data_IF_858990882073
#
_entry.id   IF_858990882073
#
_cell.length_a   1.000
_cell.length_b   1.000
_cell.length_c   1.000
_cell.angle_alpha   90.00
_cell.angle_beta   90.00
_cell.angle_gamma   90.00
#
_symmetry.space_group_name_H-M   'P 1'
#
loop_
_entity.id
_entity.type
_entity.pdbx_description
1 polymer ?
#
# COMPACT_ATOMS: atom_id res chain seq x y z
N UNK A 1 -12.02 39.76 -13.83
CA UNK A 1 -13.43 39.02 -14.07
C UNK A 1 -12.59 37.75 -14.66
N UNK A 2 -11.57 37.49 -15.52
CA UNK A 2 -10.84 35.83 -15.92
C UNK A 2 -10.69 35.32 -14.78
N UNK A 3 -9.98 35.51 -13.18
CA UNK A 3 -10.25 34.52 -12.56
C UNK A 3 -12.15 34.35 -11.86
N UNK A 4 -13.20 34.74 -12.13
CA UNK A 4 -14.55 34.19 -11.83
C UNK A 4 -14.60 33.43 -13.46
N UNK A 5 -14.30 33.84 -14.48
CA UNK A 5 -14.67 33.05 -15.09
C UNK A 5 -13.87 31.79 -15.20
N UNK A 6 -12.54 31.45 -15.01
CA UNK A 6 -11.75 30.51 -14.55
C UNK A 6 -11.98 29.70 -13.26
N UNK A 7 -12.77 30.01 -12.62
CA UNK A 7 -13.15 29.56 -10.99
C UNK A 7 -14.62 28.81 -11.42
N UNK A 8 -15.58 29.41 -12.20
CA UNK A 8 -16.74 29.10 -12.77
C UNK A 8 -16.35 27.82 -13.77
N UNK A 9 -15.48 27.66 -14.87
CA UNK A 9 -15.26 26.74 -15.67
C UNK A 9 -14.80 25.75 -14.67
N UNK A 10 -14.06 25.53 -13.46
CA UNK A 10 -13.53 24.78 -12.87
C UNK A 10 -14.49 23.78 -11.71
N UNK A 11 -15.77 24.56 -11.65
CA UNK A 11 -16.57 24.01 -10.62
C UNK A 11 -17.22 22.45 -10.72
N UNK A 12 -17.53 21.65 -10.43
CA UNK A 12 -17.69 20.18 -11.02
C UNK A 12 -16.54 19.33 -10.97
N UNK A 13 -15.34 19.90 -11.11
CA UNK A 13 -13.94 19.25 -11.57
C UNK A 13 -13.61 18.10 -10.20
N UNK A 14 -13.80 19.00 -8.90
CA UNK A 14 -13.33 18.42 -8.06
C UNK A 14 -13.73 16.99 -7.19
N UNK A 15 -14.63 16.10 -7.63
CA UNK A 15 -15.27 14.88 -8.14
C UNK A 15 -14.07 14.20 -8.76
N UNK A 16 -14.23 14.88 -9.81
CA UNK A 16 -12.85 13.94 -11.01
C UNK A 16 -11.83 14.01 -10.46
N UNK A 17 -10.95 14.33 -9.24
CA UNK A 17 -10.43 14.42 -8.63
C UNK A 17 -9.47 13.19 -7.80
N UNK A 18 -10.51 12.36 -7.55
CA UNK A 18 -10.73 11.24 -6.67
C UNK A 18 -10.83 9.67 -7.87
N UNK A 19 -11.07 10.32 -9.16
CA UNK A 19 -11.47 8.60 -9.77
C UNK A 19 -12.45 7.56 -9.35
N UNK A 20 -13.16 7.98 -8.06
CA UNK A 20 -13.70 6.86 -8.02
C UNK A 20 -14.88 6.01 -8.53
N UNK A 21 -15.28 6.37 -10.11
CA UNK A 21 -15.44 5.73 -11.12
C UNK A 21 -14.96 4.82 -11.41
N UNK A 22 -14.09 5.43 -11.66
CA UNK A 22 -12.69 4.31 -12.06
C UNK A 22 -12.12 3.00 -10.68
N UNK A 23 -12.26 3.90 -9.85
CA UNK A 23 -11.63 2.79 -8.77
C UNK A 23 -12.61 1.50 -8.41
N UNK A 24 -14.37 2.08 -8.47
CA UNK A 24 -15.33 1.32 -8.30
C UNK A 24 -15.62 0.27 -8.88
N UNK A 25 -15.40 0.47 -10.51
CA UNK A 25 -15.40 -0.33 -11.61
C UNK A 25 -14.38 -1.24 -11.86
N UNK A 26 -13.28 -0.78 -11.39
CA UNK A 26 -11.84 -1.83 -11.13
C UNK A 26 -11.79 -3.04 -9.88
N UNK A 27 -12.20 -2.56 -8.46
CA UNK A 27 -12.53 -2.96 -7.57
C UNK A 27 -13.77 -4.08 -8.07
N UNK A 28 -15.03 -3.68 -8.30
CA UNK A 28 -16.08 -4.64 -8.39
C UNK A 28 -15.64 -5.84 -9.55
N UNK A 29 -15.25 -5.67 -10.81
CA UNK A 29 -14.77 -6.29 -11.40
C UNK A 29 -13.41 -7.45 -10.59
N UNK A 30 -12.78 -6.42 -9.82
CA UNK A 30 -11.68 -8.09 -9.27
C UNK A 30 -12.40 -9.13 -8.39
N UNK A 31 -13.29 -8.33 -7.54
CA UNK A 31 -14.06 -8.83 -6.75
C UNK A 31 -14.91 -10.29 -7.53
N UNK A 32 -15.60 -9.97 -8.55
CA UNK A 32 -16.13 -10.67 -9.02
C UNK A 32 -14.99 -12.06 -9.88
N UNK A 33 -13.84 -11.44 -10.68
CA UNK A 33 -12.67 -12.47 -11.17
C UNK A 33 -11.97 -13.27 -9.76
N UNK A 34 -12.12 -12.85 -8.35
CA UNK A 34 -11.08 -13.45 -7.54
C UNK A 34 -12.71 -14.56 -6.94
N UNK A 35 -13.96 -14.46 -7.32
CA UNK A 35 -15.54 -15.04 -6.59
C UNK A 35 -15.21 -16.82 -6.37
N UNK A 36 -14.13 -17.19 -7.45
CA UNK A 36 -14.02 -18.86 -7.84
C UNK A 36 -14.41 -19.28 -6.52
N UNK A 37 -15.46 -19.52 -6.20
CA UNK A 37 -15.29 -20.78 -5.38
C UNK A 37 -15.71 -19.92 -3.81
N UNK A 38 -15.56 -19.02 -3.35
CA UNK A 38 -15.88 -18.44 -2.03
C UNK A 38 -17.15 -17.89 -1.69
N UNK A 39 -17.84 -18.05 -1.16
CA UNK A 39 -19.33 -17.95 -0.33
C UNK A 39 -19.25 -16.11 -0.04
N UNK A 40 -17.69 -15.31 0.33
CA UNK A 40 -17.82 -14.09 0.84
C UNK A 40 -16.37 -13.50 0.11
N UNK A 41 -16.74 -12.78 -0.44
CA UNK A 41 -15.10 -11.75 -0.68
C UNK A 41 -15.12 -10.49 -0.19
N UNK A 42 -14.10 -10.11 0.24
CA UNK A 42 -13.29 -8.97 1.44
C UNK A 42 -12.80 -8.05 0.33
N UNK A 43 -13.11 -6.51 0.65
CA UNK A 43 -12.78 -5.70 0.29
C UNK A 43 -12.19 -4.49 1.03
N UNK A 44 -10.93 -4.30 1.27
CA UNK A 44 -10.44 -3.19 2.56
C UNK A 44 -9.67 -1.66 1.46
N UNK A 45 -9.99 -1.01 2.54
CA UNK A 45 -9.68 0.68 2.38
C UNK A 45 -8.93 1.19 3.55
N UNK A 46 -7.60 1.14 3.75
CA UNK A 46 -7.74 1.24 4.56
C UNK A 46 -6.86 3.33 4.80
N UNK A 47 -6.92 4.08 5.70
CA UNK A 47 -7.51 5.32 5.18
C UNK A 47 -9.00 5.71 4.44
N UNK A 48 -9.74 4.97 4.86
CA UNK A 48 -11.20 5.17 3.93
C UNK A 48 -12.06 6.06 4.77
N UNK A 49 -11.93 7.07 5.41
CA UNK A 49 -12.38 8.17 5.81
C UNK A 49 -13.76 8.30 5.60
N UNK A 50 -14.96 9.06 5.16
CA UNK A 50 -16.59 8.15 5.30
C UNK A 50 -16.86 6.96 4.77
N UNK A 51 -15.68 6.65 4.23
CA UNK A 51 -16.26 5.01 3.45
C UNK A 51 -16.49 5.15 2.12
N UNK A 52 -16.52 6.37 1.54
CA UNK A 52 -16.93 6.30 0.28
C UNK A 52 -16.75 5.75 -1.02
N UNK A 53 -15.10 5.06 -1.28
CA UNK A 53 -14.82 4.40 -2.06
C UNK A 53 -15.23 3.22 -2.00
N UNK A 54 -15.39 2.10 -0.67
CA UNK A 54 -15.98 0.85 -0.51
C UNK A 54 -17.30 1.32 -0.80
N UNK A 55 -18.17 2.28 -0.63
CA UNK A 55 -19.51 2.18 -0.98
C UNK A 55 -19.87 2.16 -2.07
N UNK A 56 -18.99 3.24 -3.15
CA UNK A 56 -19.26 3.14 -4.72
C UNK A 56 -18.97 1.76 -4.67
N UNK A 57 -17.99 0.99 -4.47
CA UNK A 57 -17.43 -0.34 -5.00
C UNK A 57 -18.40 -0.96 -5.00
N UNK A 58 -19.02 -1.57 -3.78
CA UNK A 58 -20.05 -2.24 -3.44
C UNK A 58 -21.51 -2.18 -4.36
N UNK A 59 -21.88 -0.58 -4.80
CA UNK A 59 -22.70 -0.39 -5.44
C UNK A 59 -22.35 -1.08 -7.03
N UNK A 60 -21.02 -0.68 -7.30
CA UNK A 60 -20.77 -1.16 -8.59
C UNK A 60 -20.80 -2.57 -8.88
N UNK A 61 -20.49 -3.34 -7.78
CA UNK A 61 -20.30 -4.75 -7.23
C UNK A 61 -21.31 -5.64 -7.56
N UNK A 62 -22.47 -5.09 -7.00
CA UNK A 62 -24.36 -5.02 -7.33
C UNK A 62 -24.60 -4.82 -8.95
N UNK A 63 -23.98 -3.51 -9.37
CA UNK A 63 -24.63 -3.39 -10.89
C UNK A 63 -23.80 -4.20 -11.33
N UNK A 64 -23.14 -4.31 -11.51
CA UNK A 64 -21.83 -5.55 -12.30
C UNK A 64 -22.42 -7.16 -12.53
N UNK A 65 -23.04 -7.56 -11.21
CA UNK A 65 -23.65 -8.79 -10.99
C UNK A 65 -25.30 -8.99 -11.41
N UNK A 66 -25.97 -7.86 -11.75
CA UNK A 66 -27.58 -7.39 -11.94
C UNK A 66 -27.01 -7.97 -13.68
N UNK A 67 -26.51 -6.70 -13.76
CA UNK A 67 -25.71 -6.32 -15.69
C UNK A 67 -25.54 -8.17 -16.29
N UNK A 68 -24.24 -8.66 -15.70
CA UNK A 68 -23.80 -10.17 -16.17
C UNK A 68 -24.96 -11.15 -15.82
N UNK A 69 -26.01 -11.28 -15.67
CA UNK A 69 -27.18 -11.95 -15.20
C UNK A 69 -26.30 -13.19 -13.74
N UNK A 70 -25.81 -12.83 -13.54
CA UNK A 70 -24.77 -13.88 -12.19
C UNK A 70 -26.16 -14.28 -11.12
N UNK A 71 -26.98 -15.31 -10.82
CA UNK A 71 -27.60 -15.69 -10.35
C UNK A 71 -27.40 -15.65 -8.98
N UNK A 72 -25.92 -16.33 -8.76
CA UNK A 72 -25.37 -16.33 -7.17
C UNK A 72 -23.91 -15.97 -7.54
N UNK A 73 -23.91 -14.74 -6.51
CA UNK A 73 -22.60 -13.79 -6.59
C UNK A 73 -22.28 -14.06 -4.73
N UNK A 74 -20.78 -14.02 -4.90
CA UNK A 74 -20.28 -14.09 -3.32
C UNK A 74 -21.21 -12.76 -2.85
N UNK A 75 -21.24 -13.09 -1.36
CA UNK A 75 -21.48 -11.85 -0.14
C UNK A 75 -20.17 -10.81 -0.29
N UNK A 76 -20.50 -9.83 -0.60
CA UNK A 76 -19.28 -8.25 -0.32
C UNK A 76 -18.95 -7.92 1.48
N UNK A 77 -18.21 -8.63 1.68
CA UNK A 77 -17.47 -8.03 3.25
C UNK A 77 -17.10 -6.70 2.71
N UNK A 78 -17.26 -5.49 3.56
CA UNK A 78 -16.42 -4.10 3.72
C UNK A 78 -15.50 -3.85 4.92
N UNK A 79 -14.02 -3.54 4.62
CA UNK A 79 -13.22 -3.35 5.97
C UNK A 79 -12.38 -1.61 5.61
N UNK A 80 -12.72 -1.23 6.75
CA UNK A 80 -12.34 0.08 6.54
C UNK A 80 -11.21 -0.10 7.60
N UNK A 81 -9.53 0.88 7.92
CA UNK A 81 -9.00 1.37 8.38
C UNK A 81 -9.14 2.98 8.92
N UNK A 82 -9.09 3.36 9.77
CA UNK A 82 -9.66 5.11 10.01
C UNK A 82 -10.06 5.07 11.39
N UNK A 83 -8.82 6.74 11.82
CA UNK A 83 -8.77 7.16 13.74
C UNK A 83 -9.43 8.37 13.59
N UNK A 84 -10.14 9.09 12.72
CA UNK A 84 -10.81 10.15 13.24
C UNK A 84 -12.57 9.88 13.48
N UNK A 85 -13.09 9.85 15.23
CA UNK A 85 -13.96 9.03 15.13
C UNK A 85 -15.19 9.54 14.52
N UNK A 86 -15.28 10.72 13.76
CA UNK A 86 -16.66 11.18 13.17
C UNK A 86 -16.97 10.23 11.76
N UNK A 87 -15.42 9.81 11.34
CA UNK A 87 -15.47 9.13 9.94
C UNK A 87 -15.71 7.23 10.55
N UNK A 88 -14.97 7.18 11.57
CA UNK A 88 -14.99 5.63 11.92
C UNK A 88 -16.51 5.58 12.22
N UNK A 89 -17.59 6.13 13.06
CA UNK A 89 -19.36 6.75 12.45
C UNK A 89 -19.87 6.61 11.52
N UNK A 90 -19.13 7.45 10.81
CA UNK A 90 -20.04 7.56 9.11
C UNK A 90 -19.63 5.60 8.85
N UNK A 91 -18.64 4.85 8.95
CA UNK A 91 -18.43 3.98 8.50
C UNK A 91 -19.27 2.75 8.86
N UNK A 92 -19.49 2.89 10.34
CA UNK A 92 -19.76 1.69 10.95
C UNK A 92 -21.53 2.37 10.67
N UNK A 93 -22.24 3.67 10.70
CA UNK A 93 -23.88 3.39 10.28
C UNK A 93 -23.76 3.19 8.79
N UNK A 94 -22.88 3.21 8.12
CA UNK A 94 -23.14 2.45 6.06
C UNK A 94 -22.84 1.14 6.55
N UNK A 95 -22.45 -0.10 8.02
CA UNK A 95 -22.07 -1.51 7.77
C UNK A 95 -20.74 -1.98 7.43
N UNK A 96 -20.03 -0.41 7.51
CA UNK A 96 -18.22 -1.03 6.97
C UNK A 96 -17.87 -1.62 8.13
N UNK A 97 -16.93 -2.54 8.47
CA UNK A 97 -16.03 -3.10 9.79
C UNK A 97 -14.61 -2.08 9.90
N UNK A 98 -14.51 -1.74 10.66
CA UNK A 98 -13.53 -0.84 10.87
C UNK A 98 -12.90 -1.13 11.69
N UNK A 99 -11.45 -0.87 11.46
CA UNK A 99 -10.09 -1.03 12.42
C UNK A 99 -9.52 0.02 13.03
N UNK A 100 -8.95 0.98 14.02
CA UNK A 100 -9.11 2.23 14.06
C UNK A 100 -7.17 1.66 14.84
N UNK A 101 -6.30 1.69 13.92
CA UNK A 101 -4.81 1.42 13.70
C UNK A 101 -3.97 2.72 13.34
N UNK A 102 -2.69 2.63 13.79
CA UNK A 102 -1.91 3.84 12.55
C UNK A 102 -1.53 2.76 11.50
N UNK A 103 -1.47 3.17 10.50
CA UNK A 103 -1.49 2.39 8.72
C UNK A 103 -0.21 2.45 9.10
N UNK A 104 0.88 3.24 9.16
CA UNK A 104 2.30 4.13 9.18
C UNK A 104 3.55 2.68 9.98
N UNK A 105 2.48 2.30 11.05
CA UNK A 105 3.38 1.65 12.20
C UNK A 105 2.67 0.27 12.61
N UNK A 106 1.43 0.13 12.58
CA UNK A 106 0.78 -1.07 13.58
C UNK A 106 0.60 -1.93 12.13
N UNK A 107 0.41 -3.21 13.22
CA UNK A 107 0.21 -4.52 12.57
C UNK A 107 -1.48 -4.31 12.06
N UNK A 108 -1.61 -4.48 10.92
CA UNK A 108 -3.26 -4.12 10.46
C UNK A 108 -3.99 -5.27 11.26
N UNK A 109 -5.19 -5.53 11.77
CA UNK A 109 -5.80 -6.29 12.54
C UNK A 109 -6.20 -7.09 11.04
N UNK A 110 -6.02 -7.72 9.93
CA UNK A 110 -6.16 -8.69 9.25
C UNK A 110 -5.50 -9.71 9.29
N UNK A 111 -6.23 -11.60 8.96
CA UNK A 111 -5.14 -12.51 8.55
C UNK A 111 -4.29 -11.95 7.78
N UNK A 112 -3.30 -13.15 7.32
CA UNK A 112 -2.30 -13.34 6.19
C UNK A 112 -3.47 -13.76 4.96
N UNK A 113 -3.43 -13.16 3.74
CA UNK A 113 -4.37 -13.77 2.05
C UNK A 113 -5.65 -13.51 2.73
N UNK A 114 -6.20 -12.49 3.38
CA UNK A 114 -7.75 -12.28 3.83
C UNK A 114 -8.45 -11.80 2.72
N UNK A 115 -7.52 -10.96 1.94
CA UNK A 115 -8.38 -9.58 0.98
C UNK A 115 -8.63 -9.89 0.00
N UNK A 116 -9.26 -9.73 -0.15
CA UNK A 116 -9.45 -10.05 -2.09
C UNK A 116 -9.10 -8.61 -2.61
N UNK A 117 -9.65 -7.51 -2.81
CA UNK A 117 -9.51 -6.66 -3.06
C UNK A 117 -8.73 -5.13 -2.34
N UNK A 118 -8.14 -4.62 -2.44
CA UNK A 118 -7.68 -3.34 -1.58
C UNK A 118 -7.33 -2.21 -2.41
N UNK A 119 -8.18 -1.01 -2.22
CA UNK A 119 -8.64 0.17 -2.74
C UNK A 119 -7.27 0.93 -1.81
N UNK A 120 -6.45 1.77 -2.21
CA UNK A 120 -5.73 2.70 -1.69
C UNK A 120 -5.99 3.82 -2.38
N UNK A 121 -6.90 5.18 -2.27
CA UNK A 121 -7.39 6.08 -2.52
C UNK A 121 -6.43 7.82 -1.90
N UNK A 122 -5.92 8.24 -2.22
CA UNK A 122 -5.88 9.35 -1.51
C UNK A 122 -5.06 9.49 -0.20
N UNK A 123 -3.97 8.30 -0.15
CA UNK A 123 -3.73 8.49 1.03
C UNK A 123 -1.86 8.21 1.14
N UNK A 124 -1.66 7.44 0.13
CA UNK A 124 0.08 7.21 -0.11
C UNK A 124 0.65 8.52 0.16
N UNK A 125 0.39 9.84 -0.69
CA UNK A 125 1.39 10.91 -0.85
C UNK A 125 1.42 11.69 0.38
N UNK A 126 0.16 11.45 1.13
CA UNK A 126 0.30 11.47 2.98
C UNK A 126 1.25 10.62 4.29
N UNK A 127 1.63 9.61 3.35
CA UNK A 127 2.18 8.83 4.47
C UNK A 127 4.19 8.95 4.48
N UNK A 128 4.87 8.90 5.01
CA UNK A 128 6.20 8.73 5.66
C UNK A 128 6.37 7.25 5.68
N UNK A 129 5.87 6.27 5.91
CA UNK A 129 6.29 4.74 5.22
C UNK A 129 5.55 4.00 4.37
N UNK A 130 5.93 4.27 3.21
CA UNK A 130 5.77 3.23 2.27
C UNK A 130 5.85 1.80 2.26
N UNK A 131 7.24 1.48 2.72
CA UNK A 131 7.72 0.10 3.27
C UNK A 131 6.86 -0.75 3.54
N UNK A 132 6.92 0.03 5.41
CA UNK A 132 5.44 -0.69 5.84
C UNK A 132 3.98 -0.96 5.27
N UNK A 133 3.58 -0.01 4.68
CA UNK A 133 2.33 0.08 4.14
C UNK A 133 2.06 -1.33 2.87
N UNK A 134 3.35 -1.08 2.26
CA UNK A 134 2.92 -2.33 0.97
C UNK A 134 3.65 -3.47 1.90
N UNK A 135 4.63 -3.60 2.91
CA UNK A 135 4.44 -4.67 3.82
C UNK A 135 3.01 -5.80 4.14
N UNK A 136 1.86 -4.77 4.66
CA UNK A 136 0.81 -5.11 4.90
C UNK A 136 0.01 -5.24 3.84
N UNK A 137 -0.14 -4.52 2.79
CA UNK A 137 -0.27 -4.76 1.60
C UNK A 137 -0.59 -6.41 0.80
N UNK A 138 1.10 -6.64 1.14
CA UNK A 138 1.82 -7.90 0.91
C UNK A 138 1.00 -9.39 1.36
N UNK A 139 0.97 -8.69 2.82
CA UNK A 139 0.89 -9.97 3.62
C UNK A 139 -1.11 -10.10 3.73
N UNK A 140 -1.77 -9.39 3.81
CA UNK A 140 -3.31 -9.80 3.81
C UNK A 140 -4.04 -9.86 2.07
N UNK A 141 -3.09 -8.96 1.36
CA UNK A 141 -3.96 -9.87 -0.08
C UNK A 141 -3.78 -11.16 -0.79
N UNK A 142 -4.79 -12.06 -0.77
CA UNK A 142 -4.67 -12.69 -1.49
C UNK A 142 -4.00 -13.22 -2.59
N UNK A 143 -3.23 -14.63 -2.88
CA UNK A 143 -2.52 -14.70 -4.49
C UNK A 143 -3.90 -14.47 -5.63
N UNK A 144 -3.63 -13.35 -6.56
CA UNK A 144 -4.11 -12.78 -7.54
C UNK A 144 -5.43 -11.44 -7.01
N UNK A 145 -4.96 -11.59 -5.85
CA UNK A 145 -5.78 -10.40 -5.31
C UNK A 145 -5.57 -8.91 -5.79
N UNK A 146 -6.49 -7.73 -6.28
CA UNK A 146 -6.19 -7.08 -6.64
C UNK A 146 -5.48 -5.32 -5.50
N UNK A 147 -4.06 -5.17 -5.78
CA UNK A 147 -4.09 -3.22 -5.43
C UNK A 147 -4.16 -2.66 -5.93
N UNK A 148 -5.63 -1.66 -5.78
CA UNK A 148 -5.68 -0.32 -6.37
C UNK A 148 -4.99 0.70 -5.51
N UNK A 149 -4.57 1.64 -6.74
CA UNK A 149 -3.99 2.48 -5.76
C UNK A 149 -4.41 4.07 -6.38
N UNK A 150 -4.37 5.45 -5.50
CA UNK A 150 -4.79 6.04 -6.43
C UNK A 150 -3.89 7.38 -5.55
N UNK A 151 -3.21 8.04 -6.68
CA UNK A 151 -2.49 9.34 -6.24
C UNK A 151 -2.66 10.48 -6.89
N UNK A 152 -2.58 11.30 -6.41
CA UNK A 152 -1.70 12.69 -7.58
C UNK A 152 -0.94 12.43 -8.58
N UNK A 153 -0.83 12.94 -9.55
CA UNK A 153 -0.04 12.97 -10.48
C UNK A 153 0.93 14.19 -10.90
N UNK A 154 2.08 13.75 -9.93
CA UNK A 154 3.47 14.62 -9.95
C UNK A 154 3.60 15.10 -11.81
N UNK A 155 3.64 13.75 -12.60
CA UNK A 155 3.71 14.38 -14.33
C UNK A 155 2.44 14.58 -14.78
N UNK A 156 1.27 15.49 -13.64
CA UNK A 156 0.16 16.33 -14.13
C UNK A 156 0.60 17.42 -15.22
N UNK A 157 -0.19 17.64 -16.53
CA UNK A 157 -0.03 18.80 -17.80
C UNK A 157 0.27 20.06 -16.52
N UNK A 158 -0.48 20.58 -16.00
CA UNK A 158 -0.68 21.50 -15.16
C UNK A 158 0.63 21.67 -14.25
N UNK A 159 1.31 20.52 -13.72
CA UNK A 159 2.24 20.65 -13.04
C UNK A 159 3.44 20.62 -13.24
N UNK A 160 3.68 20.06 -14.65
CA UNK A 160 4.85 20.42 -16.38
C UNK A 160 4.41 21.77 -16.45
N UNK A 161 3.86 22.61 -16.57
CA UNK A 161 3.48 23.70 -17.02
C UNK A 161 4.00 24.76 -15.59
N UNK A 162 3.88 24.15 -14.29
CA UNK A 162 4.42 24.95 -13.15
C UNK A 162 5.80 25.05 -13.44
N UNK A 163 6.36 23.71 -13.63
CA UNK A 163 7.87 23.55 -13.29
C UNK A 163 8.87 24.76 -14.70
N UNK A 164 7.50 24.31 -15.86
CA UNK A 164 8.21 25.20 -16.61
C UNK A 164 8.62 26.80 -16.18
N UNK A 165 7.83 27.36 -15.72
CA UNK A 165 7.94 28.71 -15.32
C UNK A 165 8.44 28.72 -13.97
N UNK A 166 9.53 27.79 -13.16
CA UNK A 166 10.02 27.74 -12.07
C UNK A 166 9.01 27.71 -10.86
N UNK A 167 7.82 26.99 -10.98
CA UNK A 167 7.05 27.37 -9.86
C UNK A 167 6.75 25.63 -9.49
N UNK A 168 6.76 25.45 -7.90
CA UNK A 168 6.48 24.09 -7.23
C UNK A 168 5.25 23.55 -7.97
N UNK A 169 5.38 22.35 -8.46
CA UNK A 169 4.40 21.28 -8.52
C UNK A 169 3.23 21.36 -7.40
N UNK A 170 1.42 21.64 -7.55
CA UNK A 170 0.83 21.50 -6.28
C UNK A 170 0.69 20.27 -5.60
N UNK A 171 1.04 19.14 -6.44
CA UNK A 171 1.38 17.70 -5.45
C UNK A 171 2.42 17.43 -4.93
N UNK A 172 3.51 18.82 -4.79
CA UNK A 172 4.26 18.87 -4.09
C UNK A 172 4.85 20.20 -3.32
N UNK A 173 4.01 21.12 -2.84
CA UNK A 173 4.11 22.03 -2.16
C UNK A 173 4.32 22.20 -0.54
N UNK A 174 5.28 22.77 0.23
CA UNK A 174 5.77 22.57 1.45
C UNK A 174 4.85 22.75 2.40
N UNK A 175 4.13 24.09 1.93
CA UNK A 175 2.81 24.02 3.26
C UNK A 175 1.37 23.15 2.64
N UNK A 176 1.80 22.30 2.71
CA UNK A 176 0.25 20.90 2.51
C UNK A 176 1.09 19.84 3.41
N UNK A 177 -0.43 19.08 3.20
CA UNK A 177 -0.26 17.32 3.77
C UNK A 177 0.26 16.55 2.96
N UNK A 178 0.52 16.87 1.64
CA UNK A 178 1.16 15.96 0.85
C UNK A 178 3.01 15.72 1.25
N UNK A 179 3.31 14.46 1.59
CA UNK A 179 4.99 14.61 2.03
C UNK A 179 5.20 14.10 0.69
N UNK A 180 4.40 13.12 0.16
CA UNK A 180 5.06 12.00 -1.25
C UNK A 180 4.97 12.33 -2.49
N UNK A 181 5.04 12.54 -3.89
CA UNK A 181 4.51 12.34 -5.24
C UNK A 181 4.78 11.36 -5.53
N UNK A 182 4.20 11.09 -6.94
CA UNK A 182 4.13 9.89 -7.38
C UNK A 182 4.23 10.13 -9.30
N UNK A 183 5.00 9.89 -9.46
CA UNK A 183 4.63 9.31 -11.32
C UNK A 183 4.35 7.89 -11.48
N UNK A 184 3.90 7.54 -12.86
CA UNK A 184 3.71 6.19 -13.02
C UNK A 184 4.90 5.43 -13.15
N UNK A 185 6.15 5.74 -13.33
CA UNK A 185 7.22 4.90 -13.46
C UNK A 185 7.47 4.91 -12.46
N UNK A 186 7.58 5.33 -11.16
CA UNK A 186 8.25 5.54 -9.95
C UNK A 186 7.28 4.17 -9.45
N UNK A 187 6.26 5.20 -8.86
CA UNK A 187 4.78 4.16 -8.68
C UNK A 187 4.77 2.70 -9.00
N UNK A 188 5.05 2.39 -10.12
CA UNK A 188 5.42 0.79 -10.72
C UNK A 188 6.71 0.41 -10.03
N UNK A 189 7.65 1.00 -10.57
CA UNK A 189 9.13 0.33 -10.00
C UNK A 189 9.10 -0.12 -8.52
N UNK A 190 8.22 0.78 -7.58
CA UNK A 190 8.12 0.76 -6.25
C UNK A 190 7.38 -0.43 -5.96
N UNK A 191 6.50 -0.68 -6.89
CA UNK A 191 5.32 -1.66 -6.39
C UNK A 191 5.71 -2.90 -6.71
N UNK A 192 6.27 -2.91 -7.73
CA UNK A 192 6.55 -4.52 -8.84
C UNK A 192 8.36 -5.28 -8.30
N UNK A 193 8.91 -4.41 -7.26
CA UNK A 193 10.29 -4.44 -6.51
C UNK A 193 9.99 -5.98 -5.32
N UNK A 194 10.60 -6.71 -5.74
CA UNK A 194 10.56 -8.10 -4.83
C UNK A 194 9.53 -8.85 -5.65
N UNK A 195 8.91 -8.43 -6.62
CA UNK A 195 8.49 -9.38 -7.46
C UNK A 195 6.95 -9.90 -6.35
N UNK A 196 6.42 -8.68 -5.36
CA UNK A 196 5.20 -9.38 -5.07
C UNK A 196 4.10 -8.27 -5.59
N UNK A 197 3.97 -7.67 -6.39
CA UNK A 197 3.05 -7.21 -7.45
C UNK A 197 3.30 -7.13 -8.71
N UNK A 198 2.66 -6.93 -10.08
CA UNK A 198 2.76 -7.21 -11.26
C UNK A 198 1.95 -6.13 -11.63
N UNK A 199 1.87 -5.11 -12.23
CA UNK A 199 1.62 -4.25 -12.76
C UNK A 199 0.38 -4.21 -13.88
N UNK A 200 -0.79 -4.13 -13.97
CA UNK A 200 -2.20 -4.72 -14.60
C UNK A 200 -2.44 -3.49 -15.88
N UNK A 201 -2.74 -2.27 -15.25
CA UNK A 201 -3.21 -1.30 -16.19
C UNK A 201 -3.16 0.44 -15.13
N UNK A 202 -3.50 1.34 -15.48
CA UNK A 202 -3.39 2.33 -15.59
C UNK A 202 -4.45 3.39 -16.16
N UNK A 203 -5.27 3.96 -15.19
CA UNK A 203 -6.22 5.63 -15.93
C UNK A 203 -5.61 6.76 -15.47
N UNK A 204 -5.97 7.61 -15.99
CA UNK A 204 -6.16 8.85 -15.65
C UNK A 204 -7.66 9.92 -15.28
N UNK A 205 -7.52 10.49 -14.05
CA UNK A 205 -8.66 11.25 -13.83
C UNK A 205 -8.87 12.95 -13.82
N UNK A 206 -9.25 13.61 -14.63
CA UNK A 206 -9.59 15.17 -14.33
C UNK A 206 -8.31 15.68 -15.16
N UNK A 207 -8.43 16.95 -15.89
CA UNK A 207 -7.52 17.79 -16.95
C UNK A 207 -7.09 19.29 -16.46
N UNK A 208 -6.49 18.92 -15.75
CA UNK A 208 -6.53 20.38 -15.02
C UNK A 208 -5.90 21.44 -16.34
N UNK A 209 -6.44 23.13 -16.75
CA UNK A 209 -7.77 23.48 -16.16
C UNK A 209 -8.90 23.82 -16.62
N UNK A 210 -9.24 22.21 -17.50
CA UNK A 210 -10.30 22.60 -18.34
C UNK A 210 -11.53 22.32 -17.50
N UNK A 211 -12.61 22.57 -18.23
CA UNK A 211 -14.02 21.96 -17.74
C UNK A 211 -14.48 20.55 -18.16
N UNK A 212 -15.00 19.69 -17.44
CA UNK A 212 -15.42 18.04 -16.96
C UNK A 212 -15.54 18.02 -18.32
N UNK A 213 -16.37 18.52 -19.52
CA UNK A 213 -16.63 17.44 -21.28
C UNK A 213 -15.00 18.17 -21.78
N UNK A 214 -14.19 18.42 -21.17
CA UNK A 214 -12.75 18.26 -22.22
C UNK A 214 -12.23 17.40 -21.23
N UNK A 215 -12.01 17.57 -20.03
CA UNK A 215 -10.99 17.12 -19.27
C UNK A 215 -11.24 15.19 -19.22
N UNK A 216 -12.34 14.74 -19.39
CA UNK A 216 -13.00 13.47 -19.23
C UNK A 216 -12.35 12.82 -20.59
N UNK A 217 -12.26 13.80 -21.64
CA UNK A 217 -11.41 13.03 -22.81
C UNK A 217 -10.16 12.87 -23.42
N UNK A 218 -9.75 13.79 -22.72
CA UNK A 218 -8.12 14.61 -22.36
C UNK A 218 -7.64 13.22 -21.22
N UNK A 219 -8.27 13.15 -19.92
CA UNK A 219 -7.89 12.46 -19.25
C UNK A 219 -7.80 10.96 -19.77
N UNK A 220 -8.45 10.05 -20.85
CA UNK A 220 -8.22 9.07 -21.31
C UNK A 220 -7.34 8.92 -22.61
N UNK A 221 -7.68 9.98 -23.02
CA UNK A 221 -6.26 10.59 -24.57
C UNK A 221 -4.55 9.95 -23.93
N UNK A 222 -4.63 10.82 -22.72
CA UNK A 222 -3.66 11.25 -22.10
C UNK A 222 -3.27 11.35 -20.70
N UNK A 223 -3.72 9.85 -20.53
CA UNK A 223 -3.73 9.62 -18.81
C UNK A 223 -2.47 9.73 -17.85
N UNK A 224 -1.40 9.90 -18.75
CA UNK A 224 0.60 10.37 -17.48
C UNK A 224 0.00 12.39 -17.81
N UNK A 225 -0.63 12.53 -18.21
CA UNK A 225 -0.72 14.06 -18.20
C UNK A 225 -2.26 14.75 -17.43
N UNK A 226 -2.94 13.63 -17.03
CA UNK A 226 -4.06 13.88 -16.19
C UNK A 226 -3.26 13.91 -14.28
N UNK A 227 -4.80 14.99 -14.13
CA UNK A 227 -4.40 14.81 -12.96
C UNK A 227 -4.17 13.88 -11.67
N UNK A 228 -5.48 13.50 -11.70
CA UNK A 228 -5.18 11.67 -10.51
C UNK A 228 -4.38 10.68 -11.45
N UNK A 229 -3.18 9.46 -10.86
CA UNK A 229 -3.04 8.45 -11.47
C UNK A 229 -3.39 7.44 -10.53
N UNK A 230 -4.34 6.45 -11.51
CA UNK A 230 -5.14 5.38 -10.96
C UNK A 230 -4.34 4.10 -11.09
N UNK A 231 -4.03 3.40 -10.18
CA UNK A 231 -3.01 1.82 -10.98
C UNK A 231 -3.64 1.00 -10.23
N UNK A 232 -3.84 -0.55 -10.83
CA UNK A 232 -4.13 -1.39 -10.48
C UNK A 232 -3.03 -2.35 -10.76
N UNK A 233 -2.82 -2.93 -9.37
CA UNK A 233 -1.66 -4.36 -9.38
C UNK A 233 -2.19 -5.19 -8.87
N UNK A 234 -1.71 -6.84 -9.57
CA UNK A 234 -1.95 -8.42 -8.83
C UNK A 234 -0.76 -8.47 -8.09
N UNK A 235 -1.36 -8.77 -6.84
CA UNK A 235 -1.00 -9.98 -6.19
C UNK A 235 0.11 -11.31 -6.44
N UNK A 236 1.30 -11.78 -6.53
CA UNK A 236 1.16 -12.46 -7.00
C UNK A 236 1.75 -13.88 -5.67
N UNK A 237 2.22 -15.38 -6.00
CA UNK A 237 2.65 -15.79 -5.35
C UNK A 237 3.81 -15.85 -4.31
N UNK A 238 4.52 -14.84 -4.65
CA UNK A 238 5.77 -14.76 -3.95
C UNK A 238 5.18 -14.38 -2.25
N UNK A 239 5.60 -14.94 -1.10
CA UNK A 239 4.96 -15.05 0.02
C UNK A 239 6.60 -14.93 1.11
N UNK A 240 7.48 -14.39 0.26
CA UNK A 240 8.57 -13.91 0.94
C UNK A 240 8.51 -13.32 2.00
N UNK A 241 8.99 -12.24 3.15
CA UNK A 241 8.97 -11.88 4.23
C UNK A 241 9.39 -9.85 3.08
N UNK A 242 8.37 -9.39 2.92
CA UNK A 242 8.46 -8.35 1.93
C UNK A 242 9.64 -7.15 2.88
N UNK A 243 10.12 -7.08 4.35
CA UNK A 243 10.94 -6.73 4.87
C UNK A 243 12.49 -7.34 4.96
N UNK A 244 12.06 -8.39 5.03
CA UNK A 244 13.63 -9.45 4.53
C UNK A 244 14.10 -8.66 3.10
N UNK A 245 13.43 -8.85 2.42
CA UNK A 245 13.85 -8.09 0.65
C UNK A 245 13.97 -6.82 0.83
N UNK A 246 13.54 -5.84 1.46
CA UNK A 246 13.82 -4.56 1.71
C UNK A 246 15.04 -4.14 2.37
N UNK A 247 15.44 -5.15 3.25
CA UNK A 247 16.66 -4.83 3.84
C UNK A 247 17.56 -5.58 2.88
N UNK A 248 17.70 -6.31 2.32
CA UNK A 248 18.45 -6.88 0.98
C UNK A 248 18.93 -5.49 0.31
N UNK A 249 17.48 -4.94 -0.24
CA UNK A 249 17.77 -4.19 -1.54
C UNK A 249 18.01 -2.57 -0.60
N UNK A 250 17.65 -1.74 0.16
CA UNK A 250 17.61 -1.00 0.50
C UNK A 250 19.12 -0.59 1.87
N UNK A 251 19.62 -1.99 2.28
CA UNK A 251 20.71 -1.48 3.02
C UNK A 251 21.86 -0.46 2.45
N UNK A 252 21.99 -0.32 1.21
CA UNK A 252 22.69 0.25 0.58
C UNK A 252 22.51 2.46 0.15
N UNK A 253 20.96 2.66 1.09
CA UNK A 253 20.40 3.62 0.60
C UNK A 253 21.20 4.69 1.78
N UNK A 254 21.72 5.98 1.43
CA UNK A 254 22.37 6.98 1.84
C UNK A 254 21.68 7.84 2.20
N UNK A 255 21.94 8.82 2.88
CA UNK A 255 21.19 10.26 3.28
C UNK A 255 22.23 10.80 4.10
N UNK A 256 22.43 12.04 3.85
CA UNK A 256 23.30 12.88 4.43
C UNK A 256 23.13 12.75 6.35
N UNK A 257 21.89 11.97 6.56
CA UNK A 257 21.59 11.84 7.85
C UNK A 257 21.25 10.23 8.24
N UNK A 258 21.40 9.86 7.69
CA UNK A 258 21.06 8.47 7.62
C UNK A 258 21.61 7.27 6.57
N UNK A 259 22.66 6.66 6.98
CA UNK A 259 23.58 5.80 6.24
C UNK A 259 25.13 6.42 6.01
N UNK A 260 26.58 6.35 6.43
CA UNK A 260 27.09 7.18 5.40
C UNK A 260 28.82 6.17 6.03
N UNK A 261 29.55 5.82 4.84
CA UNK A 261 30.85 5.36 5.58
C UNK A 261 31.02 5.59 7.17
N UNK A 262 30.62 6.85 7.52
CA UNK A 262 30.89 7.27 8.88
C UNK A 262 30.33 6.49 9.58
N UNK A 263 29.10 5.95 9.64
CA UNK A 263 27.77 5.82 10.51
C UNK A 263 28.38 4.62 11.59
N UNK A 264 28.38 4.95 12.91
CA UNK A 264 28.89 4.34 13.88
C UNK A 264 27.96 2.93 13.85
N UNK A 265 27.08 2.68 13.45
CA UNK A 265 25.91 1.53 13.02
C UNK A 265 26.70 0.51 12.58
N UNK A 266 27.17 0.76 11.43
CA UNK A 266 27.97 -0.11 10.56
C UNK A 266 29.46 -0.69 11.08
N UNK A 267 29.68 -0.61 12.14
CA UNK A 267 31.01 -0.98 12.78
C UNK A 267 30.17 -2.66 13.65
N UNK A 268 30.15 -3.46 12.86
CA UNK A 268 30.33 -4.99 13.20
C UNK A 268 28.99 -5.67 13.51
N UNK A 269 28.34 -6.53 13.08
CA UNK A 269 28.05 -7.71 13.42
C UNK A 269 28.88 -8.51 12.48
N UNK A 270 29.37 -9.58 13.35
CA UNK A 270 29.54 -11.06 12.53
C UNK A 270 28.93 -11.73 12.23
N UNK A 271 28.85 -12.39 10.86
CA UNK A 271 28.25 -13.14 10.30
C UNK A 271 28.06 -14.32 11.25
N UNK A 272 27.04 -14.94 11.37
CA UNK A 272 26.73 -15.80 12.42
C UNK A 272 26.73 -17.31 11.03
N UNK A 273 28.01 -18.22 10.76
CA UNK A 273 28.33 -19.08 9.83
C UNK A 273 27.45 -20.22 10.36
N UNK A 274 26.15 -20.44 9.73
CA UNK A 274 25.55 -21.51 9.70
C UNK A 274 26.24 -22.83 9.83
N UNK A 275 26.26 -23.23 10.92
CA UNK A 275 26.44 -24.91 11.38
C UNK A 275 25.88 -25.37 11.75
N UNK A 276 25.72 -26.79 10.63
CA UNK A 276 25.06 -27.68 10.38
C UNK A 276 25.31 -28.65 11.51
N UNK A 277 24.35 -29.22 12.54
CA UNK A 277 24.43 -30.38 13.66
C UNK A 277 24.60 -31.43 12.94
N UNK A 278 25.87 -31.74 13.27
CA UNK A 278 26.61 -33.72 13.11
C UNK A 278 28.00 -34.05 13.42
N UNK A 279 28.00 -34.84 13.54
CA UNK A 279 29.19 -35.57 13.72
C UNK A 279 30.41 -34.74 15.64
N UNK A 280 30.26 -35.68 16.35
CA UNK A 280 31.51 -35.95 17.17
C UNK A 280 32.03 -36.80 16.67
N UNK A 281 33.77 -36.74 16.49
CA UNK A 281 34.84 -37.81 16.77
C UNK A 281 35.51 -37.78 17.75
N UNK A 282 35.86 -38.78 18.46
CA UNK A 282 36.94 -39.20 19.13
C UNK A 282 37.36 -38.85 20.22
N UNK A 283 37.08 -40.16 20.86
CA UNK A 283 38.04 -39.72 22.51
C UNK A 283 39.51 -39.94 22.20
N UNK A 284 40.11 -38.86 23.02
CA UNK A 284 41.75 -39.26 23.66
C UNK A 284 42.25 -39.22 24.41
N UNK A 285 42.59 -39.88 25.00
CA UNK A 285 42.71 -39.81 27.36
C UNK A 285 44.43 -38.76 27.01
N UNK A 286 44.35 -37.95 27.80
CA UNK A 286 45.49 -38.03 28.87
C UNK A 286 45.57 -37.95 30.42
N UNK A 287 46.03 -38.64 31.42
CA UNK A 287 46.60 -38.35 32.68
C UNK A 287 47.45 -37.62 32.77
N UNK A 288 47.54 -37.30 33.95
CA UNK A 288 47.37 -37.18 35.54
C UNK A 288 47.55 -35.73 35.88
N UNK A 289 47.03 -36.18 37.53
CA UNK A 289 47.82 -35.71 38.41
C UNK A 289 46.76 -35.50 39.68
N UNK A 290 46.82 -35.98 40.78
CA UNK A 290 46.59 -36.24 42.22
C UNK A 290 46.58 -35.37 42.62
N UNK A 291 45.76 -34.76 43.72
CA UNK A 291 45.89 -34.36 44.79
C UNK A 291 45.19 -34.57 45.68
N UNK A 292 45.00 -35.31 46.62
CA UNK A 292 44.28 -36.14 48.34
C UNK A 292 43.89 -34.75 48.85
N UNK A 293 42.98 -34.76 49.61
CA UNK A 293 41.94 -33.47 50.57
C UNK A 293 40.80 -33.84 50.41
N UNK A 294 40.98 -34.56 51.66
CA UNK A 294 39.68 -34.21 52.76
C UNK A 294 38.35 -34.13 52.43
N UNK A 295 37.87 -34.81 53.28
CA UNK A 295 36.07 -35.32 53.27
C UNK A 295 35.54 -34.50 54.87
N UNK A 296 34.34 -34.46 54.66
CA UNK A 296 33.17 -34.23 55.64
C UNK A 296 32.72 -32.42 55.39
N UNK A 297 31.47 -32.84 55.48
CA UNK A 297 30.42 -33.18 56.33
C UNK A 297 28.89 -32.77 55.68
N UNK A 298 27.92 -33.16 55.38
CA UNK A 298 26.24 -33.49 56.14
C UNK A 298 25.31 -32.37 55.92
N UNK A 299 24.58 -32.55 55.68
CA UNK A 299 23.12 -32.52 55.36
C UNK A 299 22.98 -31.43 56.55
N UNK A 300 21.94 -30.18 56.25
CA UNK A 300 20.35 -30.29 56.71
C UNK A 300 19.94 -29.24 56.72
N UNK A 301 18.75 -29.02 55.54
CA UNK A 301 16.91 -28.24 55.45
C UNK A 301 17.55 -27.19 54.72
#
# INVERSE_FOLDING_TARGET
MLRKIAYTLKKGTEELNYGRPIIAGWAAKALLDNASGANVVHLLDPGCGHGTDLQNSAKAYQELIHKEGILAAPALQLHGIENYPPYVKDCEDQGIEVASVDIEKDIWPFPDASMDVIICNQVLEHTKELFWIFSQFARILKTDGRLILGTPNLASFHNRMLLLFGQHPTAQQSFSAHVRSFTLPDQRTFAEKGGFFTFEKRAGSNFYPFPPFISKPLAKIFPGMAWGLFTSFRRTDNRSDYLDYLSDELGQLETPFYGSPQNPAKKTRPVATNRKPGSRPGAKKKSAAARKGTARGRARR
#
